data_IF_970656724459
#
_entry.id   IF_970656724459
#
_cell.length_a   1.000
_cell.length_b   1.000
_cell.length_c   1.000
_cell.angle_alpha   90.00
_cell.angle_beta   90.00
_cell.angle_gamma   90.00
#
_symmetry.space_group_name_H-M   'P 1'
#
loop_
_entity.id
_entity.type
_entity.pdbx_description
1 polymer ?
#
# COMPACT_ATOMS: atom_id res chain seq x y z
N UNK A 1 -14.91 54.80 -25.50
CA UNK A 1 -15.65 53.70 -24.79
C UNK A 1 -14.85 52.02 -24.97
N UNK A 2 -14.76 51.62 -26.45
CA UNK A 2 -14.41 50.41 -26.91
C UNK A 2 -13.12 49.48 -26.09
N UNK A 3 -12.03 50.71 -25.58
CA UNK A 3 -10.62 49.26 -25.03
C UNK A 3 -11.58 49.41 -23.28
N UNK A 4 -11.86 49.70 -22.90
CA UNK A 4 -12.50 49.17 -21.59
C UNK A 4 -13.16 48.03 -21.51
N UNK A 5 -14.19 47.95 -22.83
CA UNK A 5 -14.75 46.70 -22.71
C UNK A 5 -13.70 45.66 -23.01
N UNK A 6 -13.03 45.72 -24.37
CA UNK A 6 -11.89 44.63 -24.17
C UNK A 6 -11.08 44.68 -23.26
N UNK A 7 -10.80 45.21 -22.55
CA UNK A 7 -9.77 44.89 -21.45
C UNK A 7 -10.62 43.80 -20.69
N UNK A 8 -12.28 44.31 -20.14
CA UNK A 8 -12.66 43.42 -19.17
C UNK A 8 -12.77 41.73 -20.00
N UNK A 9 -12.83 41.73 -21.07
CA UNK A 9 -13.23 40.73 -21.87
C UNK A 9 -11.58 39.82 -21.84
N UNK A 10 -10.94 40.14 -21.92
CA UNK A 10 -9.55 39.83 -21.97
C UNK A 10 -9.52 39.20 -20.53
N UNK A 11 -9.55 39.79 -19.29
CA UNK A 11 -9.68 39.72 -18.09
C UNK A 11 -10.41 38.46 -17.66
N UNK A 12 -11.86 38.19 -18.50
CA UNK A 12 -12.32 37.19 -17.91
C UNK A 12 -12.05 35.95 -18.47
N UNK A 13 -11.58 36.22 -20.06
CA UNK A 13 -10.83 34.70 -20.26
C UNK A 13 -9.93 34.50 -19.90
N UNK A 14 -8.89 35.21 -19.12
CA UNK A 14 -7.85 35.00 -18.19
C UNK A 14 -7.95 34.09 -16.95
N UNK A 15 -9.10 35.22 -16.69
CA UNK A 15 -9.59 34.09 -15.30
C UNK A 15 -9.87 32.95 -15.52
N UNK A 16 -11.12 33.10 -16.56
CA UNK A 16 -11.47 31.47 -16.84
C UNK A 16 -10.28 30.01 -17.02
N UNK A 17 -9.34 30.64 -17.89
CA UNK A 17 -8.12 29.73 -18.18
C UNK A 17 -7.19 28.74 -16.93
N UNK A 18 -7.04 30.15 -16.31
CA UNK A 18 -6.77 29.90 -14.49
C UNK A 18 -7.50 28.96 -13.86
N UNK A 19 -8.73 29.12 -14.07
CA UNK A 19 -9.71 28.65 -13.12
C UNK A 19 -9.49 26.68 -13.83
N UNK A 20 -9.78 26.91 -15.33
CA UNK A 20 -9.24 25.40 -15.59
C UNK A 20 -8.22 24.82 -15.56
N UNK A 21 -6.87 25.88 -15.66
CA UNK A 21 -5.69 25.22 -14.90
C UNK A 21 -5.54 24.62 -13.72
N UNK A 22 -6.16 25.35 -12.70
CA UNK A 22 -6.28 25.01 -11.13
C UNK A 22 -6.90 24.00 -11.14
N UNK A 23 -8.51 23.20 -11.64
CA UNK A 23 -9.20 22.35 -11.88
C UNK A 23 -8.69 21.03 -12.26
N UNK A 24 -8.08 21.48 -13.58
CA UNK A 24 -7.29 20.35 -14.25
C UNK A 24 -5.93 19.77 -13.70
N UNK A 25 -4.98 20.45 -12.72
CA UNK A 25 -3.98 20.34 -11.82
C UNK A 25 -4.72 19.54 -10.62
N UNK A 26 -5.62 19.94 -10.19
CA UNK A 26 -6.52 19.41 -8.69
C UNK A 26 -6.91 17.86 -8.83
N UNK A 27 -7.59 17.93 -10.37
CA UNK A 27 -7.84 16.57 -10.86
C UNK A 27 -6.53 15.66 -11.48
N UNK A 28 -5.18 15.85 -11.68
CA UNK A 28 -4.62 15.30 -11.38
C UNK A 28 -4.16 14.56 -10.76
N UNK A 29 -3.73 15.72 -9.49
CA UNK A 29 -3.28 15.49 -8.30
C UNK A 29 -3.79 14.69 -7.81
N UNK A 30 -5.50 14.62 -7.88
CA UNK A 30 -5.93 13.92 -7.09
C UNK A 30 -5.72 12.38 -7.40
N UNK A 31 -5.91 11.90 -8.77
CA UNK A 31 -5.50 11.19 -9.46
C UNK A 31 -4.82 10.36 -9.27
N UNK A 32 -3.11 10.79 -9.39
CA UNK A 32 -1.89 10.41 -9.13
C UNK A 32 -1.88 10.39 -7.75
N UNK A 33 -2.38 10.25 -6.40
CA UNK A 33 -2.25 10.22 -5.18
C UNK A 33 -3.33 9.37 -4.56
N UNK A 34 -4.55 8.87 -5.60
CA UNK A 34 -5.64 7.86 -4.99
C UNK A 34 -5.34 6.62 -4.38
N UNK A 35 -4.17 6.04 -5.83
CA UNK A 35 -4.17 4.78 -5.48
C UNK A 35 -3.06 4.53 -4.21
N UNK A 36 -2.00 5.43 -3.90
CA UNK A 36 -1.43 5.43 -2.76
C UNK A 36 -2.33 5.08 -1.60
N UNK A 37 -3.42 5.91 -1.21
CA UNK A 37 -4.19 6.17 -0.36
C UNK A 37 -4.49 4.52 0.14
N UNK A 38 -5.07 3.84 -0.74
CA UNK A 38 -5.70 2.65 -1.05
C UNK A 38 -4.40 1.35 -0.88
N UNK A 39 -3.54 1.55 -1.45
CA UNK A 39 -2.36 0.48 -0.96
C UNK A 39 -2.60 0.60 0.31
N UNK A 40 -2.33 2.12 1.29
CA UNK A 40 -1.75 2.37 2.50
C UNK A 40 -2.95 1.35 3.08
N UNK A 41 -4.09 1.66 2.90
CA UNK A 41 -5.50 1.04 3.36
C UNK A 41 -5.21 -0.19 3.66
N UNK A 42 -4.80 -1.07 2.25
CA UNK A 42 -4.61 -2.51 2.35
C UNK A 42 -3.56 -2.86 3.27
N UNK A 43 -2.97 -2.00 3.40
CA UNK A 43 -1.50 -2.56 4.35
C UNK A 43 -1.80 -2.28 5.48
N UNK A 44 -2.46 -1.60 5.85
CA UNK A 44 -2.91 -1.56 7.57
C UNK A 44 -4.21 -2.29 7.80
N UNK A 45 -5.21 -2.80 6.84
CA UNK A 45 -5.80 -3.38 7.25
C UNK A 45 -5.27 -5.00 7.32
N UNK A 46 -4.51 -5.42 6.63
CA UNK A 46 -3.20 -6.68 6.42
C UNK A 46 -2.91 -6.45 8.11
N UNK A 47 -2.29 -5.45 8.56
CA UNK A 47 -1.37 -5.90 9.29
C UNK A 47 -2.40 -5.24 11.18
N UNK A 48 -2.96 -4.62 10.96
CA UNK A 48 -4.39 -5.40 11.72
C UNK A 48 -4.85 -6.46 12.32
N UNK A 49 -5.66 -7.35 10.95
CA UNK A 49 -5.82 -8.41 11.05
C UNK A 49 -4.83 -9.52 11.94
N UNK A 50 -3.07 -9.47 11.17
CA UNK A 50 -2.56 -9.95 11.66
C UNK A 50 -2.01 -9.47 13.53
N UNK A 51 -2.19 -8.38 13.82
CA UNK A 51 -1.83 -8.07 15.23
C UNK A 51 -3.05 -8.25 15.94
N UNK A 52 -4.42 -8.12 15.50
CA UNK A 52 -5.74 -8.87 16.08
C UNK A 52 -5.41 -10.55 16.06
N UNK A 53 -4.91 -10.75 15.60
CA UNK A 53 -4.46 -13.00 15.24
C UNK A 53 -5.46 -13.26 14.30
N UNK A 54 -6.33 -12.50 13.53
CA UNK A 54 -7.12 -12.52 12.40
C UNK A 54 -6.69 -13.11 10.89
N UNK A 55 -5.61 -14.30 11.08
CA UNK A 55 -4.81 -14.60 9.91
C UNK A 55 -5.77 -15.00 8.83
N UNK A 56 -6.86 -15.41 9.32
CA UNK A 56 -7.92 -15.39 8.41
C UNK A 56 -7.94 -14.81 6.92
N UNK A 57 -8.87 -13.60 8.24
CA UNK A 57 -8.95 -12.22 7.19
C UNK A 57 -7.74 -11.36 6.31
N UNK A 58 -6.39 -11.56 7.37
CA UNK A 58 -5.13 -11.32 6.93
C UNK A 58 -4.60 -11.92 5.67
N UNK A 59 -4.92 -13.30 5.18
CA UNK A 59 -4.92 -14.33 4.51
C UNK A 59 -5.53 -14.04 3.14
N UNK A 60 -6.97 -13.14 3.13
CA UNK A 60 -8.19 -12.90 2.01
C UNK A 60 -7.26 -11.68 1.44
N UNK A 61 -6.23 -10.72 1.73
CA UNK A 61 -5.90 -9.83 1.21
C UNK A 61 -4.80 -10.08 0.78
N UNK A 62 -4.02 -11.23 0.68
CA UNK A 62 -2.87 -12.17 -0.31
C UNK A 62 -3.05 -12.08 -1.69
N UNK A 63 -2.50 -11.80 -2.31
CA UNK A 63 -2.21 -12.03 -3.66
C UNK A 63 -2.29 -13.39 -4.62
N UNK A 64 -3.16 -14.12 -5.51
CA UNK A 64 -2.62 -15.43 -5.41
C UNK A 64 -1.21 -15.43 -5.70
N UNK A 65 -0.77 -15.00 -6.12
CA UNK A 65 1.48 -15.96 -6.21
C UNK A 65 1.80 -16.08 -4.97
N UNK A 66 0.94 -15.39 -3.98
CA UNK A 66 1.46 -16.53 -2.47
C UNK A 66 0.64 -17.32 -2.23
N UNK A 67 -0.80 -17.18 -2.30
CA UNK A 67 -1.23 -18.64 -2.15
C UNK A 67 -1.07 -19.59 -2.54
N UNK A 68 -0.41 -19.34 -4.22
CA UNK A 68 0.15 -20.62 -4.54
C UNK A 68 1.28 -21.35 -4.12
N UNK A 69 1.82 -20.98 -3.00
CA UNK A 69 2.90 -21.18 -2.05
C UNK A 69 2.44 -21.83 -1.05
N UNK A 70 1.90 -20.82 -0.73
CA UNK A 70 1.28 -21.79 0.97
C UNK A 70 -0.66 -21.55 0.81
N UNK A 71 -0.77 -22.80 1.08
CA UNK A 71 -2.41 -22.84 2.09
C UNK A 71 -2.45 -21.92 3.49
N UNK A 72 -3.99 -21.47 2.95
CA UNK A 72 -4.27 -20.93 4.37
C UNK A 72 -3.84 -21.54 5.31
N UNK A 73 -4.28 -22.89 5.36
CA UNK A 73 -3.82 -23.70 6.93
C UNK A 73 -2.65 -23.17 7.42
N UNK A 74 -1.71 -23.72 6.32
CA UNK A 74 -0.22 -23.83 5.97
C UNK A 74 0.02 -22.07 6.90
N UNK A 75 -0.31 -21.05 6.18
CA UNK A 75 0.04 -19.39 6.30
C UNK A 75 -0.26 -19.47 7.96
N UNK A 76 -1.65 -20.16 8.70
CA UNK A 76 -2.33 -19.36 9.70
C UNK A 76 -1.35 -20.60 10.63
N UNK A 77 -0.70 -21.58 10.51
CA UNK A 77 0.14 -22.24 11.40
C UNK A 77 1.08 -21.37 11.38
N UNK A 78 2.07 -21.04 10.58
CA UNK A 78 3.36 -20.59 10.29
C UNK A 78 3.47 -18.73 11.37
N UNK A 79 1.96 -18.73 11.15
CA UNK A 79 1.84 -17.20 11.34
C UNK A 79 1.71 -17.08 13.08
N UNK A 80 1.28 -18.01 13.28
CA UNK A 80 0.67 -18.06 14.58
C UNK A 80 1.81 -18.75 15.71
N UNK A 81 2.78 -19.61 14.99
CA UNK A 81 4.33 -20.60 15.86
C UNK A 81 5.03 -19.00 15.64
N UNK A 82 5.16 -18.03 14.51
CA UNK A 82 6.32 -16.80 14.54
C UNK A 82 6.04 -16.15 15.54
N UNK A 83 4.76 -15.77 15.50
CA UNK A 83 5.14 -15.03 16.95
C UNK A 83 4.41 -15.27 18.29
N UNK A 84 4.24 -16.40 18.60
CA UNK A 84 4.31 -17.12 20.03
C UNK A 84 5.53 -17.58 20.38
N UNK A 85 6.08 -18.59 19.49
CA UNK A 85 7.39 -19.30 19.38
C UNK A 85 8.83 -18.79 19.71
N UNK A 86 9.22 -17.92 18.06
CA UNK A 86 10.20 -17.48 17.94
C UNK A 86 10.58 -16.45 18.70
N UNK A 87 9.17 -15.32 18.56
CA UNK A 87 10.09 -14.08 19.46
C UNK A 87 9.75 -14.24 21.08
N UNK A 88 8.96 -15.12 21.53
CA UNK A 88 8.14 -15.05 23.12
C UNK A 88 7.22 -13.95 23.02
N UNK A 89 6.77 -13.18 21.79
CA UNK A 89 5.66 -12.41 21.92
C UNK A 89 4.76 -12.15 21.64
N UNK A 90 3.60 -11.77 22.59
CA UNK A 90 2.29 -11.55 23.10
C UNK A 90 1.68 -10.78 21.59
N UNK A 91 2.63 -10.14 20.59
CA UNK A 91 1.86 -9.46 19.48
C UNK A 91 3.05 -8.51 19.06
N UNK A 92 2.60 -7.56 18.24
CA UNK A 92 3.78 -6.52 17.67
C UNK A 92 3.02 -5.13 17.81
N UNK A 93 3.44 -4.24 17.31
CA UNK A 93 3.29 -3.17 16.96
C UNK A 93 3.70 -2.48 15.42
N UNK A 94 3.35 -1.97 14.59
CA UNK A 94 3.82 -1.51 13.48
C UNK A 94 3.52 -0.38 13.24
N UNK A 95 4.19 0.41 11.93
CA UNK A 95 4.33 1.73 11.39
C UNK A 95 4.58 1.06 9.77
N UNK A 96 4.26 2.04 8.95
CA UNK A 96 4.44 2.35 7.94
C UNK A 96 5.91 3.19 7.93
N UNK A 97 6.38 3.28 7.32
CA UNK A 97 7.50 3.90 6.86
C UNK A 97 8.17 4.98 5.70
N UNK A 98 7.59 3.99 4.49
CA UNK A 98 7.96 4.40 3.35
C UNK A 98 6.90 3.89 2.44
N UNK A 99 6.44 4.48 1.27
CA UNK A 99 5.65 3.75 -0.14
C UNK A 99 6.43 4.35 -1.47
N UNK A 100 6.94 3.70 -2.28
CA UNK A 100 7.70 3.81 -3.31
C UNK A 100 6.73 3.32 -4.33
N UNK A 101 6.32 3.44 -5.97
CA UNK A 101 5.78 3.28 -6.87
C UNK A 101 6.75 2.54 -7.72
N UNK A 102 6.62 1.47 -7.97
CA UNK A 102 7.24 0.57 -9.12
C UNK A 102 6.76 0.27 -10.21
N UNK A 103 7.05 0.62 -11.31
CA UNK A 103 6.41 0.32 -12.74
C UNK A 103 6.33 -1.30 -12.84
N UNK A 104 7.13 -1.67 -12.01
CA UNK A 104 7.34 -3.13 -12.84
C UNK A 104 7.70 -4.35 -11.71
N UNK A 105 7.92 -5.38 -10.91
CA UNK A 105 7.99 -5.98 -9.89
C UNK A 105 7.75 -7.36 -10.20
N UNK A 106 8.07 -8.41 -9.57
CA UNK A 106 7.96 -9.76 -9.55
C UNK A 106 8.62 -10.05 -8.21
N UNK A 107 7.50 -11.09 -7.85
CA UNK A 107 7.84 -11.81 -6.61
C UNK A 107 9.70 -12.47 -6.77
N UNK A 108 9.92 -13.38 -7.47
CA UNK A 108 10.66 -14.27 -7.41
C UNK A 108 11.59 -14.27 -9.43
N UNK A 109 12.35 -14.83 -9.80
CA UNK A 109 13.41 -14.81 -11.02
C UNK A 109 12.27 -15.78 -12.05
N UNK A 110 11.62 -16.39 -11.43
CA UNK A 110 10.57 -17.38 -12.05
C UNK A 110 8.89 -17.04 -12.23
N UNK A 111 8.71 -15.72 -11.49
CA UNK A 111 7.57 -15.47 -11.59
C UNK A 111 7.07 -14.31 -12.71
N UNK A 112 5.38 -14.34 -12.83
CA UNK A 112 5.77 -13.45 -14.17
C UNK A 112 5.47 -12.06 -13.73
N UNK A 113 5.68 -10.80 -14.25
CA UNK A 113 6.02 -9.52 -14.09
C UNK A 113 5.06 -9.07 -13.90
N UNK A 114 4.56 -8.24 -12.21
CA UNK A 114 3.27 -7.58 -12.16
C UNK A 114 3.56 -5.90 -12.74
N UNK A 115 2.70 -4.96 -12.96
CA UNK A 115 3.21 -3.59 -13.05
C UNK A 115 2.17 -2.89 -12.00
N UNK A 116 2.44 -1.68 -12.18
CA UNK A 116 2.19 -0.83 -11.27
C UNK A 116 2.00 -0.97 -9.75
N UNK A 117 2.96 -1.51 -9.24
CA UNK A 117 3.41 -2.14 -7.78
C UNK A 117 4.11 -1.28 -6.58
N UNK A 118 3.34 -1.35 -5.70
CA UNK A 118 3.77 -0.45 -4.50
C UNK A 118 4.90 -1.09 -3.61
N UNK A 119 5.98 -1.11 -3.60
CA UNK A 119 6.92 -1.19 -2.04
C UNK A 119 6.18 -0.52 -1.13
N UNK A 120 5.89 -0.93 -0.09
CA UNK A 120 5.77 -0.46 1.60
C UNK A 120 6.30 -0.84 2.61
N UNK A 121 7.02 -0.26 2.77
CA UNK A 121 8.41 -0.57 4.07
C UNK A 121 7.46 -0.46 5.52
N UNK A 122 7.46 -1.66 5.94
CA UNK A 122 7.38 -1.76 7.61
C UNK A 122 7.75 -1.85 8.15
N UNK A 123 7.72 -1.42 9.75
CA UNK A 123 8.21 -1.80 10.78
C UNK A 123 7.99 -2.10 11.92
N UNK A 124 7.77 -3.96 12.07
CA UNK A 124 7.19 -4.61 13.01
C UNK A 124 8.24 -4.02 14.27
N UNK A 125 7.42 -4.04 15.39
CA UNK A 125 8.19 -3.66 17.10
C UNK A 125 7.99 -4.67 18.03
N UNK A 126 8.36 -5.62 18.68
CA UNK A 126 7.98 -6.66 19.14
C UNK A 126 8.61 -6.13 20.81
N UNK A 127 7.98 -6.83 22.02
CA UNK A 127 8.48 -6.52 23.19
C UNK A 127 8.54 -8.13 23.53
N UNK A 128 9.71 -9.01 23.43
CA UNK A 128 9.95 -10.20 23.80
C UNK A 128 10.65 -10.22 25.66
N UNK A 129 10.79 -11.48 25.99
CA UNK A 129 11.93 -11.69 27.10
C UNK A 129 12.91 -11.00 27.30
N UNK A 130 14.09 -11.06 25.76
CA UNK A 130 15.38 -10.37 25.75
C UNK A 130 14.69 -8.76 25.24
N UNK A 131 13.73 -8.21 25.25
CA UNK A 131 14.00 -6.85 25.24
C UNK A 131 12.81 -6.22 23.80
N UNK A 132 13.17 -4.99 23.77
CA UNK A 132 12.72 -4.76 22.28
C UNK A 132 13.42 -5.16 21.38
N UNK A 133 12.54 -5.27 19.81
CA UNK A 133 13.81 -5.74 18.76
C UNK A 133 12.40 -4.90 17.63
N UNK A 134 13.25 -4.63 16.42
CA UNK A 134 12.11 -3.95 15.60
C UNK A 134 12.79 -5.08 14.21
N UNK A 135 11.70 -5.44 13.28
CA UNK A 135 12.44 -6.10 11.95
C UNK A 135 11.37 -5.16 10.97
N UNK A 136 12.34 -4.26 10.01
CA UNK A 136 11.70 -4.03 8.82
C UNK A 136 11.89 -4.76 7.88
N UNK A 137 10.53 -5.10 7.07
CA UNK A 137 9.91 -5.45 6.40
C UNK A 137 9.53 -4.77 4.79
N UNK A 138 9.84 -5.22 3.48
CA UNK A 138 9.52 -4.90 2.47
C UNK A 138 7.99 -5.43 2.15
N UNK A 139 6.82 -4.96 2.00
CA UNK A 139 5.72 -6.15 1.39
C UNK A 139 5.81 -5.12 0.03
N UNK A 140 4.94 -5.98 -0.78
CA UNK A 140 4.57 -5.31 -2.06
C UNK A 140 3.11 -5.85 -2.50
N UNK A 141 2.54 -4.32 -3.17
CA UNK A 141 0.99 -4.47 -2.89
C UNK A 141 0.66 -3.92 -4.90
N UNK A 142 0.03 -5.32 -5.20
CA UNK A 142 -0.23 -5.27 -6.48
C UNK A 142 -1.76 -5.30 -6.39
N UNK A 143 -2.84 -4.96 -7.87
CA UNK A 143 -4.05 -5.59 -8.38
C UNK A 143 -3.92 -6.60 -8.73
N UNK A 144 -5.12 -7.15 -8.10
CA UNK A 144 -5.74 -9.03 -8.91
C UNK A 144 -6.89 -8.57 -8.70
N UNK A 145 -7.55 -8.64 -10.31
CA UNK A 145 -9.09 -8.65 -10.55
C UNK A 145 -9.53 -7.04 -9.62
N UNK A 146 -8.79 -5.95 -9.82
CA UNK A 146 -9.22 -4.67 -9.28
C UNK A 146 -9.23 -4.36 -8.04
N UNK A 147 -8.00 -5.40 -7.20
CA UNK A 147 -8.48 -5.23 -5.87
C UNK A 147 -6.85 -5.16 -5.64
N UNK A 148 -6.48 -4.19 -4.44
CA UNK A 148 -5.31 -4.37 -4.06
C UNK A 148 -5.11 -5.30 -3.26
N UNK A 149 -3.97 -6.22 -3.70
CA UNK A 149 -3.51 -7.36 -2.50
C UNK A 149 -1.84 -7.51 -2.60
N UNK A 150 -1.46 -7.94 -1.30
CA UNK A 150 -0.53 -8.05 -0.53
C UNK A 150 0.65 -9.44 -1.41
N UNK A 151 2.08 -8.93 -1.44
CA UNK A 151 2.78 -9.75 -1.84
C UNK A 151 4.17 -9.39 -0.98
N UNK A 152 5.16 -10.29 -1.25
CA UNK A 152 6.66 -10.60 -0.44
C UNK A 152 7.69 -10.76 -1.35
N UNK A 153 8.45 -10.83 -1.16
CA UNK A 153 9.82 -11.64 -1.91
C UNK A 153 10.11 -12.87 -1.28
N UNK A 154 10.31 -14.17 -2.03
CA UNK A 154 10.81 -15.45 -1.42
C UNK A 154 11.32 -16.65 -2.18
#
# INVERSE_FOLDING_TARGET
MAIKAQKRTALKILLGMVVVLILGFSFYYVWTHWPRHEVIQTVKEFYDDEQGGDYGSAWTLLHPQIKKKFTQADYIEKRTTLFMDDYGAKGFSYKIDDVDHLKKWRVNADSPYLKDVYRVTVIQSFTGIFGKAQLYKDVYVAKDQGEWKILWEY
#
